data_IF_565391283830
#
_entry.id   IF_565391283830
#
_cell.length_a   1.000
_cell.length_b   1.000
_cell.length_c   1.000
_cell.angle_alpha   90.00
_cell.angle_beta   90.00
_cell.angle_gamma   90.00
#
_symmetry.space_group_name_H-M   'P 1'
#
loop_
_entity.id
_entity.type
_entity.pdbx_description
1 polymer ?
#
# COMPACT_ATOMS: atom_id res chain seq x y z
N UNK A 1 -1.70 7.43 4.99
CA UNK A 1 0.38 7.59 4.62
C UNK A 1 0.98 6.37 4.83
N UNK A 2 1.92 5.81 3.95
CA UNK A 2 3.08 5.01 3.74
C UNK A 2 4.15 5.56 4.37
N UNK A 3 4.41 4.73 5.41
CA UNK A 3 6.28 5.03 5.89
C UNK A 3 7.24 3.78 4.92
N UNK A 4 7.79 4.33 4.49
CA UNK A 4 8.85 3.22 3.94
C UNK A 4 10.34 3.76 4.22
N UNK A 5 11.49 2.87 4.54
CA UNK A 5 12.79 3.43 4.79
C UNK A 5 13.10 4.66 3.89
N UNK A 6 13.26 6.07 4.22
CA UNK A 6 13.85 6.92 3.18
C UNK A 6 12.65 7.73 2.18
N UNK A 7 11.39 7.40 2.16
CA UNK A 7 10.07 7.86 1.49
C UNK A 7 8.91 7.59 2.01
N UNK A 8 8.00 8.52 2.26
CA UNK A 8 6.54 8.61 2.19
C UNK A 8 5.22 8.41 0.84
N UNK A 9 5.18 7.50 1.07
CA UNK A 9 3.61 7.38 -0.15
C UNK A 9 2.40 7.90 0.41
N UNK A 10 1.81 9.22 -0.65
CA UNK A 10 0.18 9.42 0.10
C UNK A 10 -0.35 8.77 -1.00
N UNK A 11 -1.43 7.90 -0.13
CA UNK A 11 -2.50 7.14 -1.02
C UNK A 11 -4.10 8.17 -0.71
N UNK A 12 -4.41 8.51 -1.89
CA UNK A 12 -6.00 9.40 -1.68
C UNK A 12 -7.04 7.99 -1.65
N UNK A 13 -7.63 7.96 -0.84
CA UNK A 13 -8.67 7.48 -0.88
C UNK A 13 -9.83 7.45 -0.34
N UNK A 14 -11.04 7.42 -1.08
CA UNK A 14 -12.37 8.13 -1.03
C UNK A 14 -12.74 8.27 -0.05
N UNK A 15 -12.43 7.26 1.29
CA UNK A 15 -12.80 7.19 2.48
C UNK A 15 -12.14 6.32 3.25
N UNK A 16 -11.91 6.38 4.74
CA UNK A 16 -10.99 4.84 5.43
C UNK A 16 -12.61 4.76 6.43
N UNK A 17 -12.64 3.30 6.63
CA UNK A 17 -13.53 2.88 7.02
C UNK A 17 -13.32 2.52 8.78
N UNK A 18 -12.48 1.20 9.01
CA UNK A 18 -12.79 1.20 10.23
C UNK A 18 -11.02 0.07 10.20
N UNK A 19 -10.63 -0.47 11.84
CA UNK A 19 -9.76 -2.22 11.41
C UNK A 19 -10.55 -2.81 11.41
N UNK A 20 -10.56 -4.02 10.40
CA UNK A 20 -10.41 -5.44 10.89
C UNK A 20 -10.18 -6.44 10.98
N UNK A 21 -10.13 -7.61 11.43
CA UNK A 21 -9.48 -8.71 11.63
C UNK A 21 -9.86 -9.78 11.10
N UNK A 22 -9.31 -10.73 10.42
CA UNK A 22 -9.59 -11.77 9.40
C UNK A 22 -8.74 -13.36 10.17
N UNK A 23 -9.07 -14.36 9.84
CA UNK A 23 -8.15 -15.08 9.60
C UNK A 23 -7.47 -15.36 8.48
N UNK A 24 -5.97 -15.61 8.63
CA UNK A 24 -5.25 -15.44 7.63
C UNK A 24 -5.80 -17.04 6.43
N UNK A 25 -6.27 -18.40 7.16
CA UNK A 25 -7.10 -19.32 6.56
C UNK A 25 -8.27 -19.06 5.64
N UNK A 26 -8.51 -17.94 5.61
CA UNK A 26 -10.11 -17.39 5.13
C UNK A 26 -9.51 -16.75 3.92
N UNK A 27 -8.57 -16.52 3.49
CA UNK A 27 -8.18 -15.70 2.58
C UNK A 27 -8.05 -15.89 1.14
N UNK A 28 -9.28 -15.63 0.45
CA UNK A 28 -9.68 -16.25 -0.83
C UNK A 28 -8.50 -15.27 -2.11
N UNK A 29 -8.33 -16.12 -2.94
CA UNK A 29 -6.84 -15.87 -3.86
C UNK A 29 -7.51 -15.99 -5.34
N UNK A 30 -8.83 -16.10 -5.52
CA UNK A 30 -9.54 -16.89 -6.42
C UNK A 30 -10.74 -15.80 -6.81
N UNK A 31 -11.23 -15.17 -5.93
CA UNK A 31 -11.97 -13.98 -6.35
C UNK A 31 -11.60 -12.82 -7.18
N UNK A 32 -12.37 -12.67 -8.28
CA UNK A 32 -12.12 -11.59 -9.44
C UNK A 32 -11.94 -10.51 -8.22
N UNK A 33 -10.49 -9.65 -8.60
CA UNK A 33 -10.07 -8.28 -8.54
C UNK A 33 -10.54 -7.46 -9.94
N UNK A 34 -10.16 -6.00 -9.75
CA UNK A 34 -10.07 -5.48 -10.71
C UNK A 34 -9.02 -5.20 -11.20
N UNK A 35 -9.26 -5.33 -12.58
CA UNK A 35 -7.50 -5.77 -13.33
C UNK A 35 -6.72 -4.68 -13.34
N UNK A 36 -6.83 -3.98 -13.07
CA UNK A 36 -5.65 -2.27 -12.48
C UNK A 36 -4.82 -2.54 -11.52
N UNK A 37 -5.70 -2.98 -10.51
CA UNK A 37 -5.21 -3.72 -9.30
C UNK A 37 -4.37 -4.88 -8.70
N UNK A 38 -5.02 -6.15 -9.75
CA UNK A 38 -4.70 -7.56 -9.51
C UNK A 38 -2.81 -7.71 -9.51
N UNK A 39 -2.36 -7.26 -10.45
CA UNK A 39 -0.89 -7.42 -9.99
C UNK A 39 -0.14 -6.99 -8.83
N UNK A 40 -1.17 -5.52 -7.84
CA UNK A 40 -0.14 -5.82 -6.57
C UNK A 40 -1.91 -5.88 -5.80
N UNK A 41 -2.76 -7.13 -5.90
CA UNK A 41 -3.02 -7.38 -4.85
C UNK A 41 -2.62 -9.02 -3.83
N UNK A 42 -3.00 -9.71 -2.71
CA UNK A 42 -2.40 -10.86 -2.51
C UNK A 42 -3.98 -11.37 -2.21
N UNK A 43 -4.78 -11.40 -2.96
CA UNK A 43 -6.25 -11.54 -2.52
C UNK A 43 -7.06 -11.05 -1.30
N UNK A 44 -7.58 -11.43 -0.88
CA UNK A 44 -9.27 -10.98 -0.19
C UNK A 44 -9.83 -11.90 0.91
N UNK A 45 -10.57 -10.90 1.60
CA UNK A 45 -11.57 -11.27 2.55
C UNK A 45 -13.12 -11.02 2.04
N UNK A 46 -13.59 -11.68 1.72
CA UNK A 46 -15.52 -11.70 2.00
C UNK A 46 -15.76 -10.66 3.55
N UNK A 47 -16.67 -9.58 3.07
CA UNK A 47 -17.53 -8.95 4.34
C UNK A 47 -18.81 -8.68 4.04
N UNK A 48 -19.86 -9.95 3.88
CA UNK A 48 -20.85 -10.25 3.79
C UNK A 48 -21.16 -10.08 2.01
N UNK A 49 -21.73 -9.30 1.52
CA UNK A 49 -21.87 -8.95 -0.10
C UNK A 49 -20.26 -8.21 -0.63
N UNK A 50 -19.59 -7.92 0.32
CA UNK A 50 -18.50 -6.77 0.13
C UNK A 50 -17.14 -8.34 -0.22
N UNK A 51 -16.36 -7.73 -1.34
CA UNK A 51 -14.81 -8.35 -1.18
C UNK A 51 -13.92 -7.23 -0.53
N UNK A 52 -13.07 -7.41 0.10
CA UNK A 52 -12.06 -6.72 0.76
C UNK A 52 -10.59 -7.04 0.24
N UNK A 53 -10.55 -6.44 -0.81
CA UNK A 53 -8.90 -7.11 -1.15
C UNK A 53 -7.52 -6.57 -0.41
N UNK A 54 -6.90 -7.13 -0.23
CA UNK A 54 -5.83 -6.63 0.21
C UNK A 54 -4.23 -6.12 -0.71
N UNK A 55 -4.43 -4.92 -0.75
CA UNK A 55 -3.37 -4.52 -1.25
C UNK A 55 -1.79 -4.73 -1.35
N UNK A 56 -1.18 -5.14 -1.76
CA UNK A 56 0.67 -5.32 -1.11
C UNK A 56 1.06 -3.99 -1.98
N UNK A 57 1.02 -3.26 -0.89
CA UNK A 57 2.16 -1.91 -0.40
C UNK A 57 3.45 -1.88 -1.26
N UNK A 58 3.81 -2.82 -0.74
CA UNK A 58 5.37 -3.36 -1.39
C UNK A 58 5.85 -3.05 -2.65
N UNK A 59 4.65 -3.92 -3.61
CA UNK A 59 4.70 -4.26 -4.92
C UNK A 59 4.12 -2.85 -5.78
N UNK A 60 2.97 -2.13 -4.79
CA UNK A 60 2.66 -0.93 -5.56
C UNK A 60 3.56 0.25 -5.56
N UNK A 61 4.38 0.13 -4.36
CA UNK A 61 5.37 1.49 -4.51
C UNK A 61 6.64 1.29 -4.78
N UNK A 62 6.87 -0.33 -5.23
CA UNK A 62 7.91 -0.58 -6.08
C UNK A 62 7.75 -0.34 -7.93
N UNK A 63 6.63 -0.15 -8.17
CA UNK A 63 6.30 0.14 -9.42
C UNK A 63 6.51 1.43 -9.52
N UNK A 64 7.68 1.79 -10.82
CA UNK A 64 8.40 2.96 -11.14
C UNK A 64 7.36 3.98 -11.64
N UNK A 65 6.08 3.70 -12.07
CA UNK A 65 4.89 4.73 -12.80
C UNK A 65 4.48 4.98 -11.51
N UNK A 66 4.54 4.79 -10.42
CA UNK A 66 3.53 5.16 -9.07
C UNK A 66 4.63 5.98 -8.58
N UNK A 67 5.99 5.61 -8.11
CA UNK A 67 7.06 5.87 -7.73
C UNK A 67 7.36 7.10 -7.43
N UNK A 68 6.92 7.83 -8.74
CA UNK A 68 7.05 8.84 -9.49
C UNK A 68 6.09 10.21 -8.84
N UNK A 69 4.86 9.73 -7.97
CA UNK A 69 4.39 10.55 -7.56
C UNK A 69 5.10 11.06 -5.96
N UNK A 70 6.04 9.87 -5.60
CA UNK A 70 6.50 9.88 -3.92
C UNK A 70 7.22 11.13 -3.43
N UNK A 71 6.87 12.22 -2.27
CA UNK A 71 7.11 12.92 -2.01
C UNK A 71 8.67 13.04 -1.78
N UNK A 72 9.25 13.85 -1.90
CA UNK A 72 11.27 13.12 -1.23
C UNK A 72 10.62 13.44 0.14
N UNK A 73 11.64 12.49 0.97
CA UNK A 73 11.20 12.68 2.04
C UNK A 73 12.61 13.39 2.30
N UNK A 74 12.60 14.81 4.22
CA UNK A 74 13.31 15.45 4.12
C UNK A 74 14.60 14.54 3.88
N UNK A 75 15.86 15.08 3.39
CA UNK A 75 16.90 14.44 3.20
C UNK A 75 17.72 15.68 4.79
N UNK A 76 18.10 14.63 5.75
CA UNK A 76 18.77 14.88 6.70
C UNK A 76 20.12 15.66 6.39
N UNK A 77 20.09 16.64 6.37
CA UNK A 77 21.69 17.47 6.30
C UNK A 77 22.44 17.32 7.62
N UNK A 78 22.78 15.71 8.07
CA UNK A 78 23.85 15.76 8.61
C UNK A 78 25.12 16.48 7.98
N UNK A 79 24.90 18.08 8.47
CA UNK A 79 25.82 18.86 8.42
C UNK A 79 26.99 17.95 8.45
N UNK A 80 28.42 18.07 8.07
CA UNK A 80 29.72 17.73 8.54
C UNK A 80 30.34 19.08 9.01
N UNK A 81 29.80 18.80 10.90
CA UNK A 81 30.86 19.74 10.97
C UNK A 81 32.52 19.33 11.02
N UNK A 82 32.95 20.04 9.83
CA UNK A 82 34.43 20.28 9.33
C UNK A 82 35.04 21.77 10.13
N UNK A 83 35.36 21.71 10.94
CA UNK A 83 36.37 23.37 11.12
C UNK A 83 36.04 23.71 12.77
#
# INVERSE_FOLDING_TARGET
VIRKPGFYFGITLSDVERDMKFPAANRDMEYPVDEDFAGFTLGGFHDGDRFLAILDVDKLVADSELSNAAAPGPVSNERMSDE
#
